data_IF_608740116519
#
_entry.id   IF_608740116519
#
_cell.length_a   1.000
_cell.length_b   1.000
_cell.length_c   1.000
_cell.angle_alpha   90.00
_cell.angle_beta   90.00
_cell.angle_gamma   90.00
#
_symmetry.space_group_name_H-M   'P 1'
#
loop_
_entity.id
_entity.type
_entity.pdbx_description
1 polymer ?
#
# COMPACT_ATOMS: atom_id res chain seq x y z
N UNK A 1 15.61 18.96 -8.56
CA UNK A 1 14.30 18.67 -9.11
C UNK A 1 13.67 18.98 -10.58
N UNK A 2 13.47 20.02 -10.84
CA UNK A 2 13.17 20.69 -11.99
C UNK A 2 13.38 19.97 -12.98
N UNK A 3 15.13 20.60 -13.36
CA UNK A 3 16.29 19.91 -14.27
C UNK A 3 16.30 18.63 -14.47
N UNK A 4 16.47 17.71 -13.32
CA UNK A 4 16.36 16.42 -13.16
C UNK A 4 14.56 15.42 -13.48
N UNK A 5 13.69 16.01 -13.62
CA UNK A 5 12.58 15.66 -13.63
C UNK A 5 12.15 16.39 -15.10
N UNK A 6 12.71 17.09 -15.89
CA UNK A 6 12.31 17.97 -16.95
C UNK A 6 13.62 18.52 -17.70
N UNK A 7 14.53 17.83 -17.87
CA UNK A 7 15.45 18.17 -18.84
C UNK A 7 16.64 16.90 -18.81
N UNK A 8 16.76 16.38 -20.53
CA UNK A 8 16.09 16.60 -21.64
C UNK A 8 14.57 15.78 -21.49
N UNK A 9 13.18 16.07 -21.95
CA UNK A 9 12.74 15.50 -22.05
C UNK A 9 11.60 16.30 -23.14
N UNK A 10 10.72 15.68 -23.67
CA UNK A 10 10.11 16.02 -25.10
C UNK A 10 8.49 15.80 -24.52
N UNK A 11 7.83 16.38 -23.77
CA UNK A 11 6.58 16.40 -23.35
C UNK A 11 5.41 16.45 -24.68
N UNK A 12 4.72 15.29 -24.82
CA UNK A 12 3.61 15.99 -25.96
C UNK A 12 2.15 15.28 -24.89
N UNK A 13 1.12 15.96 -25.40
CA UNK A 13 -0.02 16.29 -25.39
C UNK A 13 -0.97 14.54 -25.71
N UNK A 14 -0.88 13.71 -25.13
CA UNK A 14 -1.08 12.47 -25.23
C UNK A 14 -1.17 11.56 -24.10
N UNK A 15 -2.15 10.19 -24.18
CA UNK A 15 -2.41 9.65 -22.50
C UNK A 15 -1.01 8.85 -22.81
N UNK A 16 -0.72 8.52 -23.73
CA UNK A 16 0.59 7.73 -23.58
C UNK A 16 1.60 8.44 -24.39
N UNK A 17 3.18 8.00 -23.69
CA UNK A 17 4.51 8.46 -23.72
C UNK A 17 4.76 8.52 -25.25
N UNK A 18 4.29 6.50 -25.96
CA UNK A 18 4.56 5.94 -27.10
C UNK A 18 3.43 6.63 -28.57
N UNK A 19 2.49 7.51 -28.14
CA UNK A 19 1.53 8.06 -29.12
C UNK A 19 2.25 9.20 -30.11
N UNK A 20 1.46 8.98 -31.53
CA UNK A 20 1.98 10.66 -32.24
C UNK A 20 1.91 11.70 -31.58
N UNK A 21 3.13 12.58 -31.73
CA UNK A 21 3.52 13.78 -30.97
C UNK A 21 2.56 14.77 -32.28
N UNK A 22 2.40 14.08 -33.62
CA UNK A 22 1.87 15.31 -34.35
C UNK A 22 -0.05 15.17 -34.08
N UNK A 23 -0.13 14.44 -33.39
CA UNK A 23 -1.73 14.69 -33.59
C UNK A 23 -2.07 14.30 -31.59
N UNK A 24 -1.96 15.52 -30.88
CA UNK A 24 -2.45 15.58 -29.72
C UNK A 24 -4.00 15.12 -29.46
N UNK A 25 -3.75 14.17 -28.01
CA UNK A 25 -5.44 13.60 -27.54
C UNK A 25 -5.77 14.85 -26.60
N UNK A 26 -7.30 14.71 -25.92
CA UNK A 26 -7.46 15.39 -25.29
C UNK A 26 -6.67 16.05 -23.89
N UNK A 27 -5.74 15.27 -23.53
CA UNK A 27 -4.87 15.48 -22.59
C UNK A 27 -3.48 14.48 -22.74
N UNK A 28 -2.91 15.30 -21.30
CA UNK A 28 -1.21 14.58 -21.87
C UNK A 28 -0.87 13.21 -20.80
N UNK A 29 -1.80 13.18 -19.76
CA UNK A 29 -1.64 12.38 -18.29
C UNK A 29 -2.44 11.40 -18.96
N UNK A 30 -2.78 10.26 -17.91
CA UNK A 30 -3.75 8.98 -18.27
C UNK A 30 -5.36 9.44 -18.39
N UNK A 31 -5.78 8.27 -19.06
CA UNK A 31 -7.01 8.21 -18.99
C UNK A 31 -7.64 7.58 -17.91
N UNK A 32 -8.62 8.08 -16.91
CA UNK A 32 -9.09 7.65 -15.52
C UNK A 32 -10.16 7.01 -15.60
N UNK A 33 -10.71 7.03 -16.97
CA UNK A 33 -12.05 6.44 -16.88
C UNK A 33 -11.58 4.85 -17.15
N UNK A 34 -10.67 4.45 -17.94
CA UNK A 34 -10.04 3.16 -18.25
C UNK A 34 -9.08 2.61 -16.75
N UNK A 35 -9.33 0.72 -17.04
CA UNK A 35 -8.41 0.60 -15.90
C UNK A 35 -6.59 0.90 -15.79
N UNK A 36 -6.32 1.48 -15.01
CA UNK A 36 -5.17 1.98 -14.52
C UNK A 36 -4.24 0.72 -14.54
N UNK A 37 -2.72 1.21 -15.17
CA UNK A 37 -1.87 0.61 -15.71
C UNK A 37 -0.51 1.30 -15.12
N UNK A 38 0.81 1.24 -15.29
CA UNK A 38 1.86 1.28 -14.56
C UNK A 38 3.21 2.20 -15.73
N UNK A 39 2.16 1.87 -16.72
CA UNK A 39 2.54 2.87 -18.68
C UNK A 39 2.95 4.20 -18.44
N UNK A 40 4.58 4.75 -18.89
CA UNK A 40 4.37 6.77 -18.95
C UNK A 40 3.09 7.21 -19.56
N UNK A 41 2.68 8.27 -19.09
CA UNK A 41 1.85 9.06 -20.02
C UNK A 41 2.88 10.15 -21.13
N UNK A 42 2.42 10.69 -21.67
CA UNK A 42 2.29 11.68 -22.82
C UNK A 42 3.60 12.78 -22.28
N UNK A 43 3.26 13.31 -21.06
CA UNK A 43 4.07 14.36 -20.16
C UNK A 43 5.34 13.82 -19.72
N UNK A 44 5.78 12.38 -20.03
CA UNK A 44 6.94 12.06 -19.20
C UNK A 44 7.47 11.54 -20.47
N UNK A 45 7.24 11.99 -21.96
CA UNK A 45 8.21 11.24 -22.92
C UNK A 45 9.36 12.02 -23.52
N UNK A 46 10.32 10.59 -22.93
CA UNK A 46 11.93 11.04 -23.23
C UNK A 46 12.25 11.42 -22.39
N UNK A 47 11.94 11.84 -21.24
CA UNK A 47 12.23 11.54 -19.80
C UNK A 47 13.46 10.34 -19.49
N UNK A 48 14.17 10.32 -18.52
CA UNK A 48 15.08 9.14 -18.18
C UNK A 48 14.69 8.74 -16.73
N UNK A 49 15.06 7.56 -16.80
CA UNK A 49 14.42 6.84 -15.54
C UNK A 49 15.53 5.16 -14.84
N UNK A 50 15.11 4.91 -14.23
CA UNK A 50 15.80 3.81 -13.83
C UNK A 50 14.74 2.45 -13.91
N UNK A 51 15.11 0.96 -14.06
CA UNK A 51 14.60 -0.43 -13.95
C UNK A 51 15.53 -0.81 -12.94
N UNK A 52 14.84 -1.38 -11.36
CA UNK A 52 15.48 -1.73 -10.70
C UNK A 52 15.82 -3.57 -10.94
N UNK A 53 17.27 -3.86 -10.75
CA UNK A 53 16.92 -5.47 -10.65
C UNK A 53 17.56 -6.01 -9.06
N UNK A 54 16.77 -6.94 -9.04
CA UNK A 54 16.98 -7.34 -7.25
C UNK A 54 17.51 -8.99 -8.05
N UNK A 55 18.42 -8.94 -7.09
CA UNK A 55 19.22 -10.32 -7.23
C UNK A 55 18.60 -11.50 -5.60
N UNK A 56 17.67 -10.68 -5.19
CA UNK A 56 16.95 -11.30 -3.72
C UNK A 56 15.21 -11.19 -4.10
N UNK A 57 14.59 -12.14 -3.29
CA UNK A 57 13.03 -11.79 -3.08
C UNK A 57 13.03 -11.71 -1.44
N UNK A 58 13.94 -11.81 -0.76
CA UNK A 58 13.83 -11.75 0.46
C UNK A 58 13.30 -10.21 0.74
N UNK A 59 12.23 -9.51 1.69
CA UNK A 59 12.19 -8.50 1.82
C UNK A 59 13.64 -7.73 3.08
N UNK A 60 13.52 -6.23 2.55
CA UNK A 60 14.44 -5.74 3.16
C UNK A 60 16.41 -5.90 2.13
N UNK A 61 16.06 -6.92 1.22
CA UNK A 61 16.94 -6.56 -0.14
C UNK A 61 16.84 -5.74 -0.85
N UNK A 62 17.57 -4.36 -1.31
CA UNK A 62 18.01 -3.39 -2.41
C UNK A 62 18.02 -4.09 -3.59
N UNK A 63 17.69 -3.58 -4.68
CA UNK A 63 18.41 -3.78 -5.92
C UNK A 63 19.34 -4.08 -5.74
N UNK A 64 20.43 -4.86 -6.62
CA UNK A 64 21.50 -4.95 -7.00
C UNK A 64 21.94 -4.15 -7.88
N UNK A 65 21.13 -3.58 -9.27
CA UNK A 65 21.76 -2.92 -10.03
C UNK A 65 20.74 -2.37 -9.87
N UNK A 66 20.46 -1.53 -11.40
CA UNK A 66 20.02 -0.18 -11.52
C UNK A 66 19.67 -0.18 -13.63
N UNK A 67 18.67 -0.54 -14.20
CA UNK A 67 18.95 -0.72 -15.61
C UNK A 67 18.31 0.85 -15.93
N UNK A 68 19.16 1.67 -16.47
CA UNK A 68 19.15 3.00 -17.14
C UNK A 68 18.11 3.21 -17.86
N UNK A 69 17.00 3.97 -18.43
CA UNK A 69 16.27 3.97 -18.81
C UNK A 69 16.02 5.20 -19.48
N UNK A 70 16.88 5.94 -20.74
CA UNK A 70 17.03 6.92 -21.65
C UNK A 70 16.93 6.97 -23.01
N UNK A 71 16.12 7.59 -23.79
CA UNK A 71 16.16 7.79 -24.77
C UNK A 71 13.86 7.80 -25.09
N UNK A 72 13.98 7.89 -26.51
CA UNK A 72 12.57 8.35 -27.05
C UNK A 72 12.12 6.85 -27.67
N UNK A 73 11.30 6.57 -27.40
CA UNK A 73 10.44 5.75 -28.95
C UNK A 73 10.62 5.91 -30.40
N UNK A 74 11.55 5.41 -31.12
CA UNK A 74 12.01 5.27 -32.21
C UNK A 74 10.86 5.64 -33.45
N UNK A 75 9.57 4.69 -32.91
CA UNK A 75 8.23 4.77 -33.85
C UNK A 75 7.35 5.36 -32.98
N UNK A 76 6.24 6.12 -34.04
CA UNK A 76 5.05 6.09 -32.88
C UNK A 76 4.74 4.39 -32.90
N UNK A 77 3.44 4.65 -31.57
CA UNK A 77 3.04 3.54 -30.96
C UNK A 77 4.47 2.00 -30.57
N UNK A 78 5.15 2.64 -30.57
CA UNK A 78 6.95 1.99 -30.40
C UNK A 78 6.35 0.88 -29.57
N UNK A 79 7.28 -0.09 -28.72
CA UNK A 79 7.01 -1.27 -28.07
C UNK A 79 6.48 -0.57 -26.59
N UNK A 80 6.15 -0.84 -25.77
CA UNK A 80 5.73 -0.48 -23.86
C UNK A 80 6.52 -1.62 -23.33
N UNK A 81 7.41 -2.63 -23.68
CA UNK A 81 7.87 -3.76 -22.93
C UNK A 81 9.03 -2.93 -21.82
N UNK A 82 8.96 -3.37 -20.77
CA UNK A 82 9.83 -3.05 -19.73
C UNK A 82 11.50 -3.06 -19.90
N UNK A 83 11.93 -3.84 -20.79
CA UNK A 83 13.34 -4.00 -21.27
C UNK A 83 13.68 -3.15 -22.33
N UNK A 84 12.55 -2.28 -22.46
CA UNK A 84 12.79 -0.92 -23.94
C UNK A 84 14.11 -0.02 -23.13
N UNK A 85 15.02 1.04 -23.93
CA UNK A 85 15.92 1.76 -23.66
C UNK A 85 15.53 3.09 -23.07
N UNK A 86 14.50 3.11 -23.45
CA UNK A 86 13.59 4.30 -22.76
C UNK A 86 12.46 4.31 -21.92
N UNK A 87 12.25 5.50 -21.23
CA UNK A 87 11.31 4.77 -20.11
C UNK A 87 9.71 4.64 -20.24
N UNK A 88 9.31 3.08 -20.09
CA UNK A 88 7.70 3.27 -20.15
C UNK A 88 6.74 2.92 -19.59
N UNK A 89 7.47 3.14 -18.32
CA UNK A 89 6.80 3.36 -17.30
C UNK A 89 6.62 4.35 -15.84
N UNK A 90 5.72 4.88 -15.12
CA UNK A 90 5.72 5.91 -14.30
C UNK A 90 6.94 6.10 -13.16
N UNK A 91 6.93 4.54 -12.49
CA UNK A 91 7.62 4.12 -11.52
C UNK A 91 9.16 4.57 -11.93
N UNK A 92 9.56 4.09 -13.07
CA UNK A 92 10.95 4.17 -13.32
C UNK A 92 11.96 5.84 -13.18
N UNK A 93 10.55 6.63 -13.18
CA UNK A 93 11.39 8.13 -12.47
C UNK A 93 11.51 8.35 -10.96
N UNK A 94 10.13 7.97 -10.15
CA UNK A 94 10.20 7.43 -8.97
C UNK A 94 11.13 7.16 -8.63
N UNK A 95 11.38 6.12 -8.88
CA UNK A 95 12.51 5.25 -8.21
C UNK A 95 14.01 5.43 -8.73
N UNK A 96 14.29 6.70 -9.60
CA UNK A 96 15.48 7.02 -9.65
C UNK A 96 15.89 7.75 -8.51
N UNK A 97 14.86 8.92 -7.67
CA UNK A 97 15.08 9.27 -6.49
C UNK A 97 14.62 8.81 -5.28
N UNK A 98 13.78 7.62 -5.82
CA UNK A 98 13.18 7.17 -4.28
C UNK A 98 13.89 5.96 -4.08
N UNK A 99 15.05 5.34 -4.32
CA UNK A 99 15.53 4.19 -3.96
C UNK A 99 17.12 4.19 -3.72
N UNK A 100 17.76 3.27 -3.32
CA UNK A 100 19.36 3.33 -3.44
C UNK A 100 20.46 3.77 -4.58
N UNK A 101 19.58 3.70 -6.00
CA UNK A 101 20.64 4.56 -7.11
C UNK A 101 20.80 6.03 -6.71
N UNK A 102 19.78 7.10 -6.15
CA UNK A 102 19.59 7.68 -5.80
C UNK A 102 20.94 8.33 -4.55
N UNK A 103 20.87 7.64 -3.53
CA UNK A 103 21.06 7.68 -1.99
C UNK A 103 21.78 5.87 -1.42
N UNK A 104 22.67 5.96 -0.64
CA UNK A 104 23.17 4.77 -0.05
C UNK A 104 22.37 4.68 1.04
N UNK A 105 21.93 6.15 1.71
CA UNK A 105 21.01 5.68 3.02
C UNK A 105 20.22 6.58 3.19
N UNK A 106 18.68 6.21 3.21
CA UNK A 106 17.70 6.98 2.79
C UNK A 106 17.59 8.48 3.23
N UNK A 107 17.66 9.80 2.93
CA UNK A 107 17.35 11.59 3.51
C UNK A 107 16.15 10.90 5.03
N UNK A 108 16.89 11.59 6.28
CA UNK A 108 16.22 12.15 7.17
C UNK A 108 15.16 12.58 6.90
N UNK A 109 13.63 12.44 7.68
CA UNK A 109 12.98 13.31 7.86
C UNK A 109 13.21 14.78 8.10
N UNK A 110 12.08 16.00 7.79
CA UNK A 110 13.20 17.27 8.19
C UNK A 110 14.26 17.58 8.17
N UNK A 111 14.91 17.08 7.32
CA UNK A 111 16.60 17.20 6.55
C UNK A 111 16.67 18.28 5.26
N UNK A 112 15.27 18.90 4.79
CA UNK A 112 15.29 19.52 3.75
C UNK A 112 14.00 20.82 3.69
N UNK A 113 14.11 21.89 3.32
CA UNK A 113 12.54 22.76 3.26
C UNK A 113 11.79 22.21 2.42
N UNK A 114 10.46 22.24 2.79
CA UNK A 114 9.27 21.38 2.07
C UNK A 114 9.46 20.13 2.09
N UNK A 115 10.27 19.42 2.70
CA UNK A 115 10.13 18.06 3.31
C UNK A 115 9.41 17.75 4.34
N UNK A 116 9.12 16.62 4.28
CA UNK A 116 8.03 15.93 5.71
C UNK A 116 8.42 16.16 6.66
N UNK A 117 8.02 16.45 8.16
CA UNK A 117 8.68 16.98 8.88
C UNK A 117 8.79 15.25 9.65
N UNK A 118 10.23 15.42 10.79
CA UNK A 118 10.87 14.79 11.63
C UNK A 118 10.01 14.32 12.58
N UNK A 119 9.51 12.96 12.65
CA UNK A 119 8.53 12.61 13.38
C UNK A 119 7.51 12.13 13.27
N UNK A 120 6.93 12.62 11.85
CA UNK A 120 5.51 11.74 11.47
C UNK A 120 5.52 10.12 11.05
N UNK A 121 4.57 10.11 11.59
CA UNK A 121 3.94 8.75 11.94
C UNK A 121 5.13 7.88 12.32
N UNK A 122 5.71 8.52 13.37
CA UNK A 122 6.74 7.55 14.03
C UNK A 122 7.92 7.46 13.08
N UNK A 123 8.27 7.79 12.17
CA UNK A 123 8.69 7.67 11.12
C UNK A 123 10.00 8.62 10.89
N UNK A 124 11.43 8.43 11.09
CA UNK A 124 12.45 9.49 11.66
C UNK A 124 12.90 9.71 10.34
N UNK A 125 13.08 8.91 9.01
CA UNK A 125 13.74 8.50 7.68
C UNK A 125 13.04 7.91 7.39
N UNK A 126 12.92 8.38 5.49
CA UNK A 126 12.22 8.15 4.12
C UNK A 126 12.86 6.08 4.27
N UNK A 127 12.24 5.89 3.09
CA UNK A 127 12.32 4.44 2.99
C UNK A 127 12.81 4.48 1.64
N UNK A 128 13.65 2.95 1.38
CA UNK A 128 13.67 2.93 -0.26
C UNK A 128 12.91 2.25 -1.05
N UNK A 129 12.08 3.05 -1.79
CA UNK A 129 10.74 2.29 -2.38
C UNK A 129 11.01 1.46 -3.21
N UNK A 130 12.44 0.97 -4.15
CA UNK A 130 12.55 -0.04 -4.71
C UNK A 130 12.85 -1.08 -4.07
N UNK A 131 13.26 -1.22 -2.89
CA UNK A 131 13.18 -2.50 -2.02
C UNK A 131 11.91 -3.01 -1.44
N UNK A 132 11.02 -1.59 -1.31
CA UNK A 132 10.04 -2.16 -0.89
C UNK A 132 8.47 -2.78 -1.96
N UNK A 133 8.58 -2.42 -3.03
CA UNK A 133 7.97 -2.68 -4.47
C UNK A 133 8.29 -3.80 -5.16
N UNK A 134 9.84 -4.38 -4.62
CA UNK A 134 10.30 -5.95 -5.19
C UNK A 134 9.10 -6.67 -5.14
N UNK A 135 8.60 -7.29 -6.56
CA UNK A 135 7.43 -8.15 -6.15
C UNK A 135 7.51 -9.24 -7.19
N UNK A 136 8.02 -10.21 -6.48
CA UNK A 136 8.41 -11.87 -7.16
C UNK A 136 7.39 -12.09 -7.69
N UNK A 137 7.73 -12.64 -8.97
CA UNK A 137 6.87 -13.90 -9.74
C UNK A 137 6.20 -14.86 -8.75
N UNK A 138 7.11 -14.82 -8.04
CA UNK A 138 6.80 -16.51 -7.12
C UNK A 138 6.06 -16.19 -5.66
N UNK A 139 6.04 -14.71 -6.12
CA UNK A 139 4.47 -14.42 -4.40
C UNK A 139 3.22 -13.99 -5.39
N UNK A 140 3.01 -13.85 -6.54
CA UNK A 140 1.92 -13.73 -6.81
C UNK A 140 0.47 -14.49 -6.54
N UNK A 141 -0.53 -14.19 -6.98
CA UNK A 141 -1.57 -15.00 -6.61
C UNK A 141 -1.81 -15.12 -4.95
N UNK A 142 -2.36 -16.22 -4.81
CA UNK A 142 -2.45 -16.45 -3.52
C UNK A 142 -1.94 -17.91 -2.70
N UNK A 143 -1.41 -18.48 -1.74
CA UNK A 143 -1.18 -19.59 -1.30
C UNK A 143 0.28 -19.30 -0.71
N UNK A 144 1.03 -20.16 -0.43
CA UNK A 144 2.23 -20.33 -0.32
C UNK A 144 3.53 -20.07 -1.29
N UNK A 145 3.96 -18.96 -0.98
CA UNK A 145 5.03 -18.62 -1.98
C UNK A 145 6.11 -19.77 -2.21
N UNK A 146 7.20 -19.66 -3.23
CA UNK A 146 8.44 -19.95 -3.73
C UNK A 146 9.62 -19.81 -2.85
N UNK A 147 9.74 -18.81 -2.04
CA UNK A 147 10.59 -18.01 -0.90
C UNK A 147 9.63 -17.78 -0.14
N UNK A 148 10.04 -17.92 1.09
CA UNK A 148 9.06 -17.57 2.40
C UNK A 148 8.71 -15.90 2.08
N UNK A 149 7.32 -15.53 2.88
CA UNK A 149 6.99 -14.46 3.06
C UNK A 149 7.29 -13.69 3.97
N UNK A 150 7.27 -13.86 4.76
CA UNK A 150 7.59 -14.09 6.47
C UNK A 150 9.41 -13.69 6.69
N UNK A 151 9.94 -13.19 7.68
CA UNK A 151 10.94 -12.90 7.84
C UNK A 151 11.43 -14.34 8.84
N UNK A 152 10.61 -15.31 9.40
CA UNK A 152 10.81 -16.73 9.66
C UNK A 152 10.28 -17.75 8.92
N UNK A 153 10.72 -19.01 8.42
CA UNK A 153 10.24 -20.14 7.82
C UNK A 153 8.74 -20.64 8.47
N UNK A 154 8.54 -20.68 10.15
CA UNK A 154 7.50 -21.15 10.76
C UNK A 154 6.38 -20.25 10.29
N UNK A 155 6.54 -19.02 9.74
CA UNK A 155 5.46 -18.42 8.82
C UNK A 155 5.13 -18.51 7.33
N UNK A 156 5.85 -19.46 6.47
CA UNK A 156 5.45 -19.18 5.00
C UNK A 156 4.48 -19.47 4.59
N UNK A 157 3.29 -20.54 5.39
CA UNK A 157 2.48 -21.42 4.86
C UNK A 157 1.56 -20.60 4.78
N UNK A 158 0.76 -20.50 3.52
CA UNK A 158 -0.50 -19.88 2.98
C UNK A 158 0.53 -18.31 2.96
N UNK A 159 1.39 -17.92 3.26
CA UNK A 159 1.76 -16.51 3.50
C UNK A 159 2.88 -16.66 2.34
N UNK A 160 3.02 -15.04 1.86
CA UNK A 160 3.82 -14.67 0.45
C UNK A 160 3.94 -12.79 0.82
N UNK A 161 5.01 -12.55 -0.32
CA UNK A 161 4.88 -10.89 -0.35
C UNK A 161 3.98 -10.43 -1.09
N UNK A 162 2.97 -9.33 -0.29
CA UNK A 162 1.86 -8.60 -0.78
C UNK A 162 2.86 -6.66 -1.47
N UNK A 163 2.36 -6.52 -1.82
CA UNK A 163 2.22 -5.27 -2.52
C UNK A 163 1.03 -4.58 -3.39
N UNK A 164 0.74 -3.30 -3.38
CA UNK A 164 0.27 -2.15 -3.89
C UNK A 164 0.98 -2.50 -5.70
N UNK A 165 0.16 -2.55 -6.79
CA UNK A 165 0.31 -2.65 -8.06
C UNK A 165 1.40 -2.31 -9.12
N UNK A 166 2.23 -1.37 -8.66
CA UNK A 166 3.03 -0.19 -8.91
C UNK A 166 3.77 -1.09 -10.23
N UNK A 167 4.34 -1.74 -9.81
CA UNK A 167 5.76 -2.78 -10.67
C UNK A 167 5.01 -3.75 -11.34
N UNK A 168 4.36 -4.37 -10.54
CA UNK A 168 3.89 -6.01 -11.59
C UNK A 168 2.00 -5.66 -10.48
N UNK A 169 1.04 -6.68 -11.67
CA UNK A 169 0.02 -7.05 -11.35
C UNK A 169 0.03 -8.08 -10.00
N UNK A 170 -0.71 -7.76 -9.03
CA UNK A 170 -0.76 -9.31 -8.06
C UNK A 170 -1.00 -10.65 -8.50
N UNK A 171 -1.45 -10.71 -9.07
CA UNK A 171 -2.22 -12.00 -9.75
C UNK A 171 -3.45 -12.48 -8.99
N UNK A 172 -3.86 -11.68 -8.06
CA UNK A 172 -4.63 -11.98 -6.89
C UNK A 172 -6.07 -11.10 -7.35
N UNK A 173 -6.65 -11.88 -7.93
CA UNK A 173 -8.37 -11.23 -8.36
C UNK A 173 -9.55 -11.81 -7.28
N UNK A 174 -10.94 -11.22 -7.74
CA UNK A 174 -11.81 -11.18 -6.78
C UNK A 174 -12.16 -12.99 -6.41
N UNK A 175 -11.98 -13.80 -7.19
CA UNK A 175 -12.46 -15.23 -7.30
C UNK A 175 -11.30 -15.34 -6.77
N UNK A 176 -9.77 -15.13 -6.87
CA UNK A 176 -8.67 -15.85 -6.03
C UNK A 176 -8.71 -15.61 -4.53
N UNK A 177 -9.30 -14.47 -4.18
CA UNK A 177 -9.21 -14.06 -2.76
C UNK A 177 -10.94 -14.19 -1.95
N UNK A 178 -11.23 -14.66 -2.83
CA UNK A 178 -12.91 -15.82 -2.43
C UNK A 178 -13.97 -14.71 -2.12
N UNK A 179 -14.01 -12.97 -2.91
CA UNK A 179 -14.81 -12.06 -2.62
C UNK A 179 -16.16 -12.71 -3.79
N UNK A 180 -16.67 -12.48 -3.48
CA UNK A 180 -18.23 -12.13 -4.35
C UNK A 180 -19.04 -11.04 -4.42
N UNK A 181 -18.42 -10.12 -3.54
CA UNK A 181 -19.08 -8.67 -3.26
C UNK A 181 -18.38 -7.98 -4.40
N UNK A 182 -19.65 -6.54 -4.55
CA UNK A 182 -19.04 -5.94 -5.75
C UNK A 182 -18.77 -4.69 -4.94
N UNK A 183 -18.17 -3.87 -5.72
CA UNK A 183 -18.09 -2.64 -4.68
C UNK A 183 -17.18 -2.47 -3.55
N UNK A 184 -16.00 -3.19 -3.70
CA UNK A 184 -14.87 -3.43 -2.31
C UNK A 184 -13.88 -2.41 -2.30
N UNK A 185 -13.67 -1.88 -4.08
CA UNK A 185 -12.63 -1.15 -4.28
C UNK A 185 -13.85 0.07 -4.90
N UNK A 186 -12.95 1.40 -4.88
CA UNK A 186 -12.93 2.19 -5.69
C UNK A 186 -12.80 2.37 -7.51
N UNK A 187 -13.62 2.96 -7.85
CA UNK A 187 -13.20 3.02 -9.64
C UNK A 187 -11.61 3.75 -9.78
N UNK A 188 -10.99 3.69 -10.03
CA UNK A 188 -10.98 2.97 -11.37
C UNK A 188 -10.13 0.77 -11.07
N UNK A 189 -9.71 1.08 -9.57
CA UNK A 189 -9.46 -0.44 -9.50
C UNK A 189 -10.64 -1.66 -8.89
N UNK A 190 -11.60 -1.26 -9.09
CA UNK A 190 -13.12 -2.03 -9.01
C UNK A 190 -12.97 -3.84 -10.07
N UNK A 191 -12.42 -2.92 -10.96
CA UNK A 191 -13.64 -3.85 -12.43
C UNK A 191 -11.69 -5.11 -12.71
N UNK A 192 -10.63 -4.42 -12.15
CA UNK A 192 -9.67 -5.24 -13.16
C UNK A 192 -8.51 -5.98 -11.70
N UNK A 193 -9.03 -6.20 -11.00
CA UNK A 193 -8.70 -6.50 -9.56
C UNK A 193 -7.56 -7.51 -9.75
N UNK A 194 -6.17 -7.41 -9.26
CA UNK A 194 -5.54 -8.33 -9.82
C UNK A 194 -4.54 -8.58 -10.81
N UNK A 195 -5.10 -8.11 -12.08
CA UNK A 195 -4.42 -8.12 -13.40
C UNK A 195 -3.63 -6.85 -13.55
N UNK A 196 -4.34 -5.40 -12.86
CA UNK A 196 -4.38 -3.87 -13.48
C UNK A 196 -3.04 -3.68 -12.22
N UNK A 197 -2.45 -2.85 -13.19
CA UNK A 197 -1.15 -2.50 -12.23
C UNK A 197 -1.87 -0.59 -11.94
N UNK A 198 -0.82 -0.07 -11.04
CA UNK A 198 -1.06 1.52 -11.04
C UNK A 198 -0.27 2.72 -11.17
N UNK A 199 -0.24 3.70 -11.02
CA UNK A 199 0.82 4.91 -11.25
C UNK A 199 1.27 5.14 -9.82
N UNK A 200 2.38 5.70 -9.68
CA UNK A 200 2.61 5.95 -8.53
C UNK A 200 1.70 7.53 -8.12
N UNK A 201 1.37 7.99 -9.07
CA UNK A 201 0.40 9.48 -8.86
C UNK A 201 -1.18 9.20 -8.86
N UNK A 202 -1.54 7.27 -8.48
CA UNK A 202 -2.62 7.24 -8.39
C UNK A 202 -2.84 7.17 -6.29
N UNK A 203 -1.57 7.19 -5.83
CA UNK A 203 -1.67 7.58 -4.21
C UNK A 203 -1.40 8.86 -4.13
N UNK A 204 0.33 9.57 -4.71
CA UNK A 204 0.99 10.36 -4.25
C UNK A 204 0.56 11.83 -5.45
N UNK A 205 0.22 13.14 -4.89
CA UNK A 205 0.13 14.35 -5.70
C UNK A 205 -1.29 15.11 -4.90
N UNK A 206 -1.78 16.06 -5.72
CA UNK A 206 -3.07 16.99 -5.15
C UNK A 206 -3.95 15.90 -4.72
N UNK A 207 -4.57 16.79 -3.45
CA UNK A 207 -5.33 16.64 -3.03
C UNK A 207 -6.99 15.80 -3.47
N UNK A 208 -7.33 15.18 -3.30
CA UNK A 208 -8.78 14.51 -3.86
C UNK A 208 -9.66 14.33 -3.63
N UNK A 209 -10.95 14.25 -3.58
CA UNK A 209 -12.39 13.83 -3.07
C UNK A 209 -12.54 12.82 -2.62
N UNK A 210 -13.36 12.46 -1.80
CA UNK A 210 -13.63 10.91 -1.40
C UNK A 210 -14.15 10.25 -2.07
N UNK A 211 -13.30 9.21 -1.98
CA UNK A 211 -13.78 7.74 -2.82
C UNK A 211 -12.96 8.10 -4.45
N UNK A 212 -12.21 8.73 -4.57
CA UNK A 212 -11.86 8.76 -5.65
C UNK A 212 -10.03 9.26 -5.78
N UNK A 213 -9.46 8.59 -6.41
CA UNK A 213 -8.13 9.28 -6.25
C UNK A 213 -7.52 9.79 -8.00
N UNK A 214 -8.69 10.55 -8.49
CA UNK A 214 -8.78 11.37 -9.30
C UNK A 214 -9.20 12.97 -9.04
N UNK A 215 -7.37 14.15 -9.19
CA UNK A 215 -7.90 15.57 -8.66
C UNK A 215 -8.84 16.24 -9.27
N UNK A 216 -9.22 17.03 -8.47
CA UNK A 216 -10.24 18.21 -9.43
C UNK A 216 -10.27 19.31 -10.51
N UNK A 217 -11.17 18.50 -11.28
CA UNK A 217 -11.10 19.20 -12.87
C UNK A 217 -10.87 18.03 -13.75
N UNK A 218 -10.59 16.89 -13.25
CA UNK A 218 -10.17 15.83 -14.29
C UNK A 218 -8.68 15.98 -15.07
N UNK A 219 -9.14 15.94 -16.22
CA UNK A 219 -7.84 15.56 -17.25
C UNK A 219 -7.23 16.83 -17.17
N UNK A 220 -7.59 17.92 -16.90
CA UNK A 220 -7.30 19.21 -17.23
C UNK A 220 -7.08 20.41 -15.82
N UNK A 221 -7.23 19.43 -14.27
CA UNK A 221 -7.51 19.88 -13.38
C UNK A 221 -6.45 20.12 -13.04
N UNK A 222 -6.63 19.64 -11.52
CA UNK A 222 -5.24 19.95 -10.58
C UNK A 222 -3.90 18.84 -11.05
N UNK A 223 -3.05 19.15 -11.22
CA UNK A 223 -1.98 18.48 -11.10
C UNK A 223 -1.35 16.55 -10.32
N UNK A 224 -1.33 15.77 -11.35
CA UNK A 224 -1.02 14.91 -11.23
C UNK A 224 0.28 14.36 -10.16
N UNK A 225 0.74 13.06 -9.68
CA UNK A 225 2.20 13.03 -9.38
C UNK A 225 2.62 14.07 -8.46
N UNK A 226 3.70 14.05 -8.39
CA UNK A 226 4.93 14.95 -7.24
C UNK A 226 4.51 16.23 -6.88
N UNK A 227 3.58 16.77 -7.28
CA UNK A 227 3.18 18.43 -6.76
C UNK A 227 1.89 18.08 -6.46
N UNK A 228 1.19 19.63 -5.79
CA UNK A 228 0.28 20.33 -5.19
C UNK A 228 -0.40 19.50 -3.74
N UNK A 229 0.45 18.68 -3.34
CA UNK A 229 -0.28 17.82 -2.26
C UNK A 229 -0.11 18.76 -0.94
N UNK A 230 -1.25 18.72 -0.12
CA UNK A 230 -1.01 19.50 0.97
C UNK A 230 -0.88 18.49 2.33
N UNK A 231 -0.70 17.33 1.84
CA UNK A 231 -0.50 16.13 3.25
C UNK A 231 1.02 15.76 3.15
N UNK A 232 1.67 15.28 3.84
CA UNK A 232 2.71 14.89 4.53
C UNK A 232 3.12 13.67 3.61
N UNK A 233 4.35 13.41 3.10
CA UNK A 233 4.42 12.20 1.88
C UNK A 233 4.13 12.61 0.58
N UNK A 234 3.59 13.72 0.19
CA UNK A 234 2.62 14.45 -0.92
C UNK A 234 1.69 13.06 -1.19
N UNK A 235 0.85 12.81 -0.11
CA UNK A 235 -0.22 12.15 -0.47
C UNK A 235 -1.46 12.72 -0.97
N UNK A 236 -2.38 12.17 -1.44
CA UNK A 236 -3.53 13.11 -1.83
C UNK A 236 -4.65 12.95 -1.12
N UNK A 237 -4.49 12.32 0.50
CA UNK A 237 -5.03 12.32 1.25
C UNK A 237 -4.38 12.00 2.90
N UNK A 238 -5.44 11.99 3.88
CA UNK A 238 -4.27 12.18 4.98
C UNK A 238 -3.78 10.65 5.12
N UNK A 239 -3.31 10.52 6.31
CA UNK A 239 -2.54 9.07 6.49
C UNK A 239 -2.09 9.04 7.85
N UNK A 240 -2.68 8.63 8.74
CA UNK A 240 -2.25 8.62 10.03
C UNK A 240 -2.76 7.13 11.05
N UNK A 241 -2.11 7.43 12.36
CA UNK A 241 -2.55 6.46 13.33
C UNK A 241 -4.06 6.06 13.36
N UNK A 242 -4.94 7.43 12.99
CA UNK A 242 -6.01 7.17 13.35
C UNK A 242 -6.94 6.78 12.42
N UNK A 243 -6.66 6.45 11.15
CA UNK A 243 -7.22 6.32 9.73
C UNK A 243 -7.66 4.91 10.00
N UNK A 244 -9.16 5.03 9.75
CA UNK A 244 -10.06 3.90 9.93
C UNK A 244 -11.22 4.27 10.96
N UNK A 245 -10.63 4.98 12.01
CA UNK A 245 -11.15 4.98 13.21
C UNK A 245 -12.51 6.12 13.47
N UNK A 246 -13.68 5.36 13.72
CA UNK A 246 -14.71 6.40 13.88
C UNK A 246 -14.23 7.14 15.48
N UNK A 247 -13.06 8.01 15.27
CA UNK A 247 -12.75 8.56 16.55
C UNK A 247 -12.29 9.68 16.09
N UNK A 248 -12.00 11.04 16.92
CA UNK A 248 -11.65 12.24 17.02
C UNK A 248 -10.01 12.28 17.14
N UNK A 249 -9.19 11.61 17.31
CA UNK A 249 -8.04 11.52 18.08
C UNK A 249 -7.83 12.63 19.60
N UNK A 250 -9.06 12.53 19.92
CA UNK A 250 -9.42 12.86 21.48
C UNK A 250 -9.66 12.09 22.36
N UNK A 251 -10.30 10.50 21.55
CA UNK A 251 -10.96 9.55 22.38
C UNK A 251 -12.68 9.59 22.81
N UNK A 252 -12.94 10.83 21.85
CA UNK A 252 -14.23 11.29 21.15
C UNK A 252 -14.61 10.16 20.01
N UNK A 253 -15.03 8.71 20.10
CA UNK A 253 -15.76 8.22 19.17
C UNK A 253 -16.90 8.39 18.81
N UNK A 254 -17.68 9.15 17.81
CA UNK A 254 -18.99 9.30 17.66
C UNK A 254 -19.29 7.70 17.38
N UNK A 255 -21.17 7.48 17.81
CA UNK A 255 -21.60 6.65 16.34
C UNK A 255 -21.58 7.00 15.33
N UNK A 256 -21.58 6.16 14.50
CA UNK A 256 -21.30 6.58 12.77
C UNK A 256 -19.59 7.13 12.56
N UNK A 257 -19.52 6.49 11.35
CA UNK A 257 -18.09 7.16 10.60
C UNK A 257 -17.82 8.79 10.75
N UNK A 258 -16.90 9.10 11.10
CA UNK A 258 -16.73 10.57 11.56
C UNK A 258 -16.99 11.07 9.62
N UNK A 259 -17.40 11.71 8.85
CA UNK A 259 -17.24 12.11 7.53
C UNK A 259 -16.00 12.64 7.32
N UNK A 260 -15.29 13.36 8.38
CA UNK A 260 -14.35 14.19 7.85
C UNK A 260 -12.94 13.45 7.58
N UNK A 261 -12.78 11.83 7.64
CA UNK A 261 -11.76 10.49 7.38
C UNK A 261 -12.33 9.91 6.32
N UNK A 262 -13.94 10.66 5.45
CA UNK A 262 -14.30 9.63 4.51
C UNK A 262 -13.19 9.82 3.12
N UNK A 263 -12.37 10.34 3.66
CA UNK A 263 -11.46 10.96 2.38
C UNK A 263 -9.76 10.85 2.94
N UNK A 264 -9.27 10.46 3.99
CA UNK A 264 -8.28 9.55 4.18
C UNK A 264 -7.50 8.79 2.66
N UNK A 265 -6.79 8.47 2.45
CA UNK A 265 -5.70 7.94 1.38
C UNK A 265 -6.50 6.93 1.43
N UNK A 266 -6.28 5.76 2.30
CA UNK A 266 -6.70 4.25 2.19
C UNK A 266 -8.17 3.96 1.58
N UNK A 267 -9.13 4.88 1.52
CA UNK A 267 -10.69 5.03 1.20
C UNK A 267 -10.84 6.03 -0.22
N UNK A 268 -9.89 6.17 -0.63
CA UNK A 268 -9.93 6.68 -2.18
C UNK A 268 -9.35 5.28 -3.21
N UNK A 269 -9.31 4.38 -2.90
CA UNK A 269 -9.21 2.93 -3.09
C UNK A 269 -9.97 1.96 -2.55
N UNK A 270 -9.95 1.79 -1.40
CA UNK A 270 -10.66 0.78 -0.61
C UNK A 270 -12.16 1.47 0.21
N UNK A 271 -13.31 0.69 -0.59
CA UNK A 271 -14.87 1.33 -0.11
C UNK A 271 -15.03 1.22 1.46
N UNK A 272 -14.73 2.44 2.06
CA UNK A 272 -15.18 2.95 3.21
C UNK A 272 -16.17 1.98 4.26
N UNK A 273 -17.48 1.88 3.24
CA UNK A 273 -18.72 1.25 4.00
C UNK A 273 -17.97 -0.40 4.64
N UNK A 274 -17.08 -0.79 3.25
CA UNK A 274 -16.91 -2.31 3.48
C UNK A 274 -15.58 -2.88 4.68
N UNK A 275 -15.18 -1.59 4.79
CA UNK A 275 -13.85 -1.28 5.46
C UNK A 275 -14.00 -0.69 7.40
N UNK A 276 -14.53 0.43 7.24
CA UNK A 276 -14.94 1.35 8.23
C UNK A 276 -15.98 1.59 8.88
N UNK A 277 -17.24 1.36 8.47
CA UNK A 277 -18.49 1.54 9.21
C UNK A 277 -18.88 0.11 9.65
N UNK A 278 -19.71 0.02 10.68
CA UNK A 278 -20.39 -0.99 11.22
C UNK A 278 -21.83 -0.93 10.64
N UNK A 279 -21.88 -2.12 9.84
CA UNK A 279 -23.52 -2.26 9.41
C UNK A 279 -23.88 -1.92 8.02
N UNK A 280 -22.53 -1.09 7.49
CA UNK A 280 -22.61 -0.52 6.23
C UNK A 280 -22.40 -1.50 5.18
N UNK A 281 -23.62 -1.60 4.69
CA UNK A 281 -23.36 -2.60 3.16
C UNK A 281 -22.89 -3.76 3.07
N UNK A 282 -21.56 -4.30 4.38
CA UNK A 282 -21.15 -5.44 4.13
C UNK A 282 -20.89 -7.04 5.82
N UNK A 283 -21.96 -7.01 5.77
CA UNK A 283 -21.91 -8.27 6.49
C UNK A 283 -22.64 -9.07 5.58
N UNK A 284 -22.18 -9.04 4.54
CA UNK A 284 -22.81 -9.75 3.45
C UNK A 284 -20.97 -10.57 2.79
N UNK A 285 -22.01 -11.95 2.92
CA UNK A 285 -20.79 -13.38 2.53
C UNK A 285 -20.04 -12.51 1.51
N UNK A 286 -18.77 -13.15 1.47
CA UNK A 286 -17.84 -12.37 -0.01
C UNK A 286 -17.24 -11.14 0.17
N UNK A 287 -17.38 -10.05 0.95
CA UNK A 287 -16.89 -8.67 0.42
C UNK A 287 -15.89 -8.47 1.40
N UNK A 288 -15.33 -9.27 1.29
CA UNK A 288 -13.79 -9.04 1.90
C UNK A 288 -12.97 -10.70 1.89
N UNK A 289 -11.92 -10.31 1.51
CA UNK A 289 -10.73 -12.02 1.59
C UNK A 289 -10.39 -12.01 3.13
N UNK A 290 -10.48 -11.26 4.10
CA UNK A 290 -10.68 -11.23 5.21
C UNK A 290 -12.39 -12.10 6.23
N UNK A 291 -12.52 -12.84 5.76
CA UNK A 291 -14.05 -13.62 6.43
C UNK A 291 -13.76 -14.93 6.60
N UNK A 292 -14.30 -15.75 7.47
CA UNK A 292 -14.43 -17.47 7.65
C UNK A 292 -15.02 -17.87 6.89
N UNK A 293 -14.89 -19.07 6.07
CA UNK A 293 -15.46 -19.90 5.39
C UNK A 293 -16.98 -20.07 5.85
N UNK A 294 -17.69 -19.50 4.41
CA UNK A 294 -19.05 -18.86 4.26
C UNK A 294 -19.73 -18.40 5.17
N UNK A 295 -18.87 -17.49 6.03
CA UNK A 295 -19.13 -15.58 7.02
C UNK A 295 -19.12 -14.60 6.57
N UNK A 296 -19.41 -13.68 6.73
CA UNK A 296 -19.61 -11.85 6.33
C UNK A 296 -18.07 -12.02 6.51
N UNK A 297 -17.88 -10.91 6.56
CA UNK A 297 -16.60 -9.65 6.51
C UNK A 297 -16.29 -9.51 7.81
N UNK A 298 -14.73 -10.40 8.09
CA UNK A 298 -14.32 -9.86 9.73
C UNK A 298 -13.63 -8.43 9.80
N UNK A 299 -14.01 -7.98 8.55
CA UNK A 299 -13.84 -5.84 8.93
C UNK A 299 -15.00 -5.63 9.83
N UNK A 300 -15.87 -5.67 9.05
CA UNK A 300 -17.05 -5.15 10.21
C UNK A 300 -17.42 -5.82 11.54
N UNK A 301 -17.77 -7.41 11.29
CA UNK A 301 -16.92 -7.81 12.96
C UNK A 301 -16.28 -7.20 13.74
N UNK A 302 -15.15 -7.27 13.48
CA UNK A 302 -14.30 -6.56 14.56
C UNK A 302 -14.62 -5.10 14.65
N UNK A 303 -14.70 -4.13 13.65
CA UNK A 303 -15.41 -2.95 14.33
C UNK A 303 -16.48 -2.79 14.87
N UNK A 304 -17.73 -3.77 14.61
CA UNK A 304 -19.18 -3.85 15.44
C UNK A 304 -18.78 -4.56 17.47
N UNK A 305 -17.22 -5.20 16.94
CA UNK A 305 -16.76 -5.77 18.48
C UNK A 305 -16.20 -4.03 19.12
N UNK A 306 -15.32 -3.89 18.72
CA UNK A 306 -14.48 -2.33 19.27
C UNK A 306 -14.46 -1.10 19.12
N UNK A 307 -15.63 -0.93 17.82
CA UNK A 307 -16.26 0.19 17.94
C UNK A 307 -15.16 1.56 17.34
N UNK A 308 -13.59 1.05 17.18
CA UNK A 308 -12.74 2.23 17.07
C UNK A 308 -11.01 1.14 16.03
N UNK A 309 -11.90 0.23 15.25
CA UNK A 309 -10.85 -0.38 14.36
C UNK A 309 -9.63 1.37 13.53
N UNK A 310 -8.78 0.24 13.84
CA UNK A 310 -7.29 1.69 13.10
C UNK A 310 -6.80 0.57 12.25
N UNK A 311 -6.86 0.86 10.89
CA UNK A 311 -6.25 0.23 9.84
C UNK A 311 -4.82 -0.65 10.35
N UNK A 312 -3.70 0.01 10.68
CA UNK A 312 -2.27 0.38 10.98
C UNK A 312 -2.46 -0.97 12.59
N UNK A 313 -3.80 -0.72 12.69
CA UNK A 313 -3.37 -2.20 13.84
C UNK A 313 -3.03 -3.56 13.52
N UNK A 314 -3.96 -3.66 12.09
CA UNK A 314 -3.43 -5.14 11.28
C UNK A 314 -2.35 -5.00 10.23
N UNK A 315 -2.30 -3.54 9.71
CA UNK A 315 -1.70 -3.43 8.14
C UNK A 315 -0.54 -2.87 8.66
N UNK A 316 0.68 -3.26 7.77
CA UNK A 316 2.39 -2.42 7.85
C UNK A 316 1.44 -0.83 7.84
N UNK A 317 2.43 -0.19 8.42
CA UNK A 317 1.65 1.68 7.89
C UNK A 317 2.48 2.29 6.84
N UNK A 318 3.72 1.50 5.74
CA UNK A 318 4.39 2.04 4.62
C UNK A 318 3.78 1.01 3.57
N UNK A 319 2.29 1.11 3.15
CA UNK A 319 1.77 0.61 1.94
C UNK A 319 2.32 0.18 1.12
N UNK A 320 3.17 0.41 0.37
CA UNK A 320 4.15 0.15 -0.91
C UNK A 320 3.89 -1.49 -0.96
N UNK A 321 5.10 -2.51 -0.25
CA UNK A 321 5.01 -3.74 -0.47
C UNK A 321 5.43 -4.22 1.15
N UNK A 322 5.37 -5.05 1.22
CA UNK A 322 5.75 -6.05 2.48
C UNK A 322 5.87 -7.82 2.46
N UNK A 323 6.59 -7.71 3.54
CA UNK A 323 6.89 -9.35 3.58
C UNK A 323 5.74 -10.18 3.65
N UNK A 324 4.93 -10.13 4.24
CA UNK A 324 3.54 -11.16 4.59
C UNK A 324 2.42 -10.76 3.71
N UNK A 325 1.39 -10.98 3.77
CA UNK A 325 0.60 -11.06 2.47
C UNK A 325 -0.42 -10.00 2.95
N UNK A 326 -1.45 -9.55 2.55
CA UNK A 326 -2.42 -8.35 2.38
C UNK A 326 -1.82 -7.11 3.33
N UNK A 327 -0.43 -6.74 3.37
CA UNK A 327 0.20 -5.62 3.73
C UNK A 327 0.19 -5.88 5.37
N UNK A 328 -0.46 -7.46 5.94
CA UNK A 328 -0.17 -8.08 7.38
C UNK A 328 0.84 -7.82 8.18
N UNK A 329 0.76 -6.91 9.23
CA UNK A 329 1.99 -7.01 10.22
C UNK A 329 1.82 -8.58 11.07
N UNK A 330 2.51 -9.26 11.37
CA UNK A 330 3.09 -10.35 12.48
C UNK A 330 3.71 -10.08 13.45
N UNK A 331 2.91 -9.49 14.74
CA UNK A 331 3.96 -9.84 15.68
C UNK A 331 4.56 -10.55 16.52
N UNK A 332 4.53 -11.91 15.74
CA UNK A 332 5.23 -13.35 15.75
C UNK A 332 6.33 -13.27 14.99
N UNK A 333 6.43 -12.14 14.28
CA UNK A 333 7.28 -12.72 13.23
C UNK A 333 8.19 -11.08 12.95
N UNK A 334 9.01 -10.22 13.41
CA UNK A 334 9.54 -8.96 13.69
C UNK A 334 10.60 -9.53 13.33
N UNK A 335 11.18 -8.76 12.74
CA UNK A 335 12.59 -9.06 12.22
C UNK A 335 13.56 -8.10 12.17
N UNK A 336 14.55 -8.30 11.15
CA UNK A 336 15.86 -7.48 10.22
C UNK A 336 15.20 -5.89 10.27
N UNK A 337 14.05 -5.89 9.26
CA UNK A 337 13.20 -4.59 9.39
C UNK A 337 12.94 -3.60 10.32
N UNK A 338 13.22 -3.69 11.69
CA UNK A 338 13.14 -3.32 12.90
C UNK A 338 14.84 -3.45 13.93
N UNK A 339 15.55 -4.61 12.92
CA UNK A 339 16.81 -4.75 13.75
C UNK A 339 17.10 -6.08 14.73
N UNK A 340 16.17 -6.36 14.82
CA UNK A 340 15.84 -7.91 14.99
C UNK A 340 16.20 -9.03 14.55
N UNK A 341 16.51 -10.20 15.58
CA UNK A 341 16.30 -11.49 14.62
C UNK A 341 15.29 -12.04 13.65
N UNK A 342 15.25 -12.45 13.05
CA UNK A 342 13.82 -13.16 11.76
C UNK A 342 13.02 -14.19 13.23
N UNK A 343 12.07 -14.06 13.04
CA UNK A 343 10.76 -14.57 13.67
C UNK A 343 10.73 -14.20 15.48
N UNK A 344 11.38 -12.97 15.81
CA UNK A 344 11.03 -12.46 17.07
C UNK A 344 9.64 -12.26 17.78
N UNK A 345 9.16 -12.70 18.03
CA UNK A 345 8.19 -12.23 18.76
C UNK A 345 7.98 -11.27 19.73
N UNK A 346 7.26 -9.83 19.48
CA UNK A 346 6.82 -8.80 20.14
C UNK A 346 5.75 -8.87 21.49
N UNK A 347 6.61 -8.92 22.68
CA UNK A 347 5.45 -9.53 23.78
C UNK A 347 4.74 -7.85 23.55
N UNK A 348 3.19 -7.57 23.62
CA UNK A 348 2.29 -7.07 23.84
C UNK A 348 2.29 -6.73 25.71
N UNK A 349 2.59 -5.03 25.55
CA UNK A 349 2.27 -4.66 27.28
C UNK A 349 0.63 -4.60 27.55
N UNK A 350 0.48 -5.06 28.84
CA UNK A 350 -1.19 -4.96 29.44
C UNK A 350 -0.97 -4.17 30.61
N UNK A 351 -1.21 -3.20 31.09
CA UNK A 351 -0.58 -2.62 32.09
C UNK A 351 -2.00 -1.73 32.73
N UNK A 352 -1.35 -0.89 33.80
CA UNK A 352 -2.60 -0.09 34.79
C UNK A 352 -4.03 -0.92 35.26
N UNK A 353 -4.73 -0.44 35.79
CA UNK A 353 -5.44 -0.73 36.71
C UNK A 353 -6.77 -1.53 35.64
N UNK A 354 -6.51 -0.97 34.16
CA UNK A 354 -7.46 -1.59 33.48
C UNK A 354 -7.16 -2.79 32.66
N UNK A 355 -6.12 -3.06 33.13
CA UNK A 355 -5.02 -3.94 31.98
C UNK A 355 -5.15 -3.74 30.28
N UNK A 356 -4.56 -2.21 30.08
CA UNK A 356 -4.51 -1.65 28.76
C UNK A 356 -3.66 -1.92 27.94
N UNK A 357 -3.82 -2.71 26.86
CA UNK A 357 -2.84 -3.34 25.80
C UNK A 357 -1.76 -2.04 24.77
N UNK A 358 -1.04 -2.20 25.29
CA UNK A 358 -0.10 -0.67 24.44
C UNK A 358 0.56 -1.50 22.69
N UNK A 359 -0.13 -0.55 22.20
CA UNK A 359 -0.05 -1.01 20.55
C UNK A 359 1.79 -1.55 20.18
N UNK A 360 2.45 -1.84 19.51
CA UNK A 360 3.43 -1.72 19.38
C UNK A 360 4.10 -0.61 18.36
N UNK A 361 5.03 0.11 18.61
CA UNK A 361 5.48 1.51 17.28
C UNK A 361 7.02 1.42 17.11
N UNK A 362 7.59 1.20 16.12
CA UNK A 362 9.06 1.05 15.69
C UNK A 362 8.51 1.41 14.04
N UNK A 363 8.82 2.61 14.27
CA UNK A 363 8.87 3.06 12.66
C UNK A 363 9.92 2.77 11.84
N UNK A 364 9.51 2.30 9.89
CA UNK A 364 8.88 2.94 9.87
C UNK A 364 7.67 2.12 9.50
N UNK A 365 8.09 0.85 9.84
CA UNK A 365 6.88 -0.43 10.01
C UNK A 365 5.88 -1.07 10.45
N UNK A 366 6.00 -0.38 11.73
CA UNK A 366 4.89 -0.63 12.77
C UNK A 366 4.59 0.37 13.43
N UNK A 367 3.16 0.75 13.36
CA UNK A 367 2.93 2.39 13.70
C UNK A 367 1.52 2.17 14.36
N UNK A 368 1.84 2.02 15.47
CA UNK A 368 0.52 1.09 16.65
C UNK A 368 -0.12 -0.54 16.52
N UNK A 369 0.46 -1.07 15.84
CA UNK A 369 0.70 -3.10 15.38
C UNK A 369 0.35 -3.70 16.85
N UNK A 370 -0.79 -4.46 16.56
CA UNK A 370 -1.20 -5.24 17.58
C UNK A 370 -1.45 -6.97 17.30
N UNK A 371 -1.13 -6.82 15.50
CA UNK A 371 -1.73 -8.40 15.21
C UNK A 371 -0.71 -9.38 14.90
N UNK A 372 -0.99 -10.55 16.21
CA UNK A 372 -0.49 -11.51 15.84
C UNK A 372 -1.20 -12.97 15.10
N UNK A 373 -0.06 -13.32 14.53
CA UNK A 373 -0.82 -14.38 13.69
C UNK A 373 0.12 -15.62 13.57
N UNK A 374 -0.57 -16.82 13.76
CA UNK A 374 -0.02 -18.20 14.28
C UNK A 374 -0.29 -19.08 13.33
N UNK A 375 -0.88 -18.68 12.18
CA UNK A 375 -0.83 -19.47 11.15
C UNK A 375 -1.74 -18.25 10.00
N UNK A 376 -0.92 -18.02 9.00
CA UNK A 376 -1.49 -17.74 8.05
C UNK A 376 -2.61 -18.41 7.48
N UNK A 377 -3.72 -17.80 6.72
CA UNK A 377 -4.91 -18.90 5.62
C UNK A 377 -5.14 -18.33 4.55
N UNK A 378 -5.60 -19.25 3.29
CA UNK A 378 -6.46 -18.81 2.07
C UNK A 378 -7.67 -17.85 3.04
N UNK A 379 -7.36 -16.71 1.59
CA UNK A 379 -8.66 -15.58 1.71
C UNK A 379 -9.94 -16.49 1.77
N UNK A 380 -10.81 -15.81 2.46
CA UNK A 380 -11.98 -16.73 2.71
C UNK A 380 -12.45 -17.85 4.23
N UNK A 381 -11.19 -18.04 4.37
CA UNK A 381 -11.01 -19.48 5.10
C UNK A 381 -10.22 -18.59 6.45
N UNK A 382 -10.31 -17.74 6.98
CA UNK A 382 -10.09 -17.31 8.44
C UNK A 382 -10.92 -17.67 9.44
N UNK A 383 -10.14 -18.08 10.95
CA UNK A 383 -10.85 -18.28 11.94
C UNK A 383 -9.48 -17.94 13.20
N UNK A 384 -10.74 -17.59 14.11
CA UNK A 384 -10.00 -17.23 15.19
C UNK A 384 -8.51 -17.76 15.81
N UNK A 385 -8.13 -18.88 15.63
CA UNK A 385 -7.25 -19.90 15.75
C UNK A 385 -6.27 -19.25 15.08
N UNK A 386 -5.86 -18.80 14.02
CA UNK A 386 -4.99 -18.17 13.07
C UNK A 386 -4.46 -17.20 13.73
N UNK A 387 -4.91 -16.51 14.93
CA UNK A 387 -4.10 -15.28 15.13
C UNK A 387 -4.05 -15.70 16.70
N UNK A 388 -2.86 -15.00 17.82
CA UNK A 388 -2.79 -15.76 19.05
C UNK A 388 -1.06 -14.95 19.36
N UNK A 389 -0.53 -15.11 20.51
CA UNK A 389 0.86 -15.08 20.54
C UNK A 389 1.50 -16.66 20.42
N UNK A 390 2.49 -16.49 19.67
CA UNK A 390 3.09 -17.83 19.19
C UNK A 390 3.68 -18.52 20.82
N UNK A 391 3.95 -17.93 21.88
CA UNK A 391 4.82 -18.03 23.26
C UNK A 391 3.74 -18.04 24.55
N UNK A 392 2.15 -18.18 23.74
CA UNK A 392 0.92 -17.56 24.77
C UNK A 392 -0.23 -17.91 24.45
N UNK A 393 -1.33 -17.34 24.54
CA UNK A 393 -2.48 -17.36 24.56
C UNK A 393 -2.79 -17.40 22.54
N UNK A 394 -3.93 -18.15 22.22
CA UNK A 394 -3.95 -17.85 21.06
C UNK A 394 -5.56 -17.79 20.98
N UNK A 395 -6.35 -18.00 19.93
CA UNK A 395 -7.21 -17.75 19.22
C UNK A 395 -8.48 -16.80 20.03
N UNK A 396 -10.02 -16.28 20.24
CA UNK A 396 -10.63 -15.74 20.71
C UNK A 396 -9.89 -14.94 22.31
N UNK A 397 -9.90 -16.10 23.19
CA UNK A 397 -9.18 -15.81 24.41
C UNK A 397 -8.21 -14.61 24.54
N UNK A 398 -6.87 -14.48 23.51
CA UNK A 398 -5.72 -13.87 23.33
C UNK A 398 -6.89 -12.53 22.58
N UNK A 399 -7.34 -12.51 21.86
CA UNK A 399 -8.04 -11.50 20.93
C UNK A 399 -8.91 -10.58 21.93
N UNK A 400 -9.74 -11.16 23.30
CA UNK A 400 -10.33 -10.80 24.04
C UNK A 400 -9.52 -9.83 24.73
N UNK A 401 -8.11 -10.20 25.22
CA UNK A 401 -7.22 -10.08 26.11
C UNK A 401 -6.77 -8.83 25.51
N UNK A 402 -5.75 -8.74 24.43
CA UNK A 402 -5.31 -7.73 23.51
C UNK A 402 -6.14 -6.59 23.16
N UNK A 403 -7.54 -6.99 23.04
CA UNK A 403 -8.47 -5.98 22.03
C UNK A 403 -9.19 -4.84 22.93
N UNK A 404 -9.75 -6.32 24.27
CA UNK A 404 -10.87 -5.10 25.21
C UNK A 404 -10.37 -3.79 25.63
N UNK A 405 -9.14 -3.75 25.86
CA UNK A 405 -8.57 -2.15 26.63
C UNK A 405 -7.65 -1.61 25.39
N UNK A 406 -7.50 -1.30 24.10
CA UNK A 406 -6.59 -0.93 23.56
C UNK A 406 -7.11 0.81 23.47
N UNK A 407 -5.79 2.05 23.32
CA UNK A 407 -6.10 3.12 23.70
C UNK A 407 -6.49 3.61 22.30
#
# INVERSE_FOLDING_TARGET
ECTDCHNPHRVIKNRQFNADPSKPEAAGTHDHSEPHTNLASGVLRGIWGIEPVYGSDAFMSNPIDFKVKRGNPSIINGPTDVNQSYVTREYQICLKCHSNYAYDTPPMLGSFSGGTPYGTNEMTQYTNQAMEYNSPDGHMGEGTSSTSGGAHPNWATNNHRSWHPVLKPTGRTKSVRGISGNNIWEAPFDNHVGTQTMYCSDCHGNDTAIGTAVPNGGENGRPWGPHGSENEFILKGKWDKYTGTPCDGSNKCSPEPRNDQADDLCFKCHNRFNYAIDGGGGSKKGSSGWRKSNSDNLHTKHLGRLKRLKCRWCHVAVPHGWKNKALLVNLNDVGPEVGLPPGTEIPLKVSGKNGTTTPYFKGPYYNGAILKIVRFNTSGNWDPKNCGSSSGKQGQGWMTQTCNNLP
#
